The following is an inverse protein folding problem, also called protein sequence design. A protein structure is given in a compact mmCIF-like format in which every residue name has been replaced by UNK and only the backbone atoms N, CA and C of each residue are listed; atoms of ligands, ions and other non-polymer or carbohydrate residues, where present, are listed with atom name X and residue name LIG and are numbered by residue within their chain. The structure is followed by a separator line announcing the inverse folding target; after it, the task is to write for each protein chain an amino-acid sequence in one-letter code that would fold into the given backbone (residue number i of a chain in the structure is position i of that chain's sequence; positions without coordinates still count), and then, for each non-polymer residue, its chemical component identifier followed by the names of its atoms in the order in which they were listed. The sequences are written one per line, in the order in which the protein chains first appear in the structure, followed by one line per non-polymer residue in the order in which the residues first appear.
data_IF_861013458174
#
_entry.id   IF_861013458174
#
_cell.length_a   1.000
_cell.length_b   1.000
_cell.length_c   1.000
_cell.angle_alpha   90.00
_cell.angle_beta   90.00
_cell.angle_gamma   90.00
#
_symmetry.space_group_name_H-M   'P 1'
#
loop_
_entity.id
_entity.type
_entity.pdbx_description
1 polymer ?
#
# COMPACT_ATOMS: atom_id res chain seq x y z
N UNK A 1 -11.14 -34.42 -36.92
CA UNK A 1 -10.46 -32.35 -36.99
C UNK A 1 -11.04 -31.56 -36.31
N UNK A 2 -12.72 -31.46 -36.36
CA UNK A 2 -13.36 -30.22 -35.60
C UNK A 2 -13.12 -29.94 -34.31
N UNK A 3 -13.01 -31.18 -32.78
CA UNK A 3 -12.48 -31.13 -31.97
C UNK A 3 -11.32 -30.46 -31.91
N UNK A 4 -10.56 -30.96 -32.00
CA UNK A 4 -8.78 -30.07 -32.31
C UNK A 4 -8.78 -29.08 -32.57
N UNK A 5 -9.60 -28.09 -33.43
CA UNK A 5 -9.47 -26.84 -33.38
C UNK A 5 -10.43 -26.29 -32.14
N UNK A 6 -11.25 -26.62 -31.62
CA UNK A 6 -11.96 -26.31 -30.45
C UNK A 6 -11.27 -25.93 -29.15
N UNK A 7 -10.13 -26.95 -29.35
CA UNK A 7 -9.54 -27.14 -28.00
C UNK A 7 -8.77 -26.25 -28.16
N UNK A 8 -7.79 -25.93 -29.50
CA UNK A 8 -6.91 -25.03 -29.62
C UNK A 8 -6.96 -23.58 -30.01
N UNK A 9 -8.36 -23.12 -29.72
CA UNK A 9 -9.06 -21.89 -29.67
C UNK A 9 -9.45 -21.50 -28.17
N UNK A 10 -9.91 -22.95 -27.31
CA UNK A 10 -9.75 -21.97 -25.90
C UNK A 10 -8.58 -22.10 -25.36
N UNK A 11 -7.69 -22.97 -25.59
CA UNK A 11 -5.87 -22.36 -25.34
C UNK A 11 -5.51 -21.27 -25.26
N UNK A 12 -6.12 -20.71 -27.29
CA UNK A 12 -5.35 -19.88 -26.91
C UNK A 12 -5.83 -18.44 -26.29
N UNK A 13 -7.56 -18.69 -26.31
CA UNK A 13 -8.34 -17.47 -25.45
C UNK A 13 -7.47 -17.32 -24.33
N UNK A 14 -7.48 -18.47 -23.81
CA UNK A 14 -6.79 -18.60 -22.20
C UNK A 14 -5.63 -17.72 -22.15
N UNK A 15 -5.30 -18.39 -23.06
CA UNK A 15 -3.16 -17.70 -23.39
C UNK A 15 -3.41 -16.05 -23.48
N UNK A 16 -4.44 -16.03 -24.25
CA UNK A 16 -4.76 -14.59 -24.17
C UNK A 16 -5.43 -13.55 -23.24
N UNK A 17 -6.32 -14.21 -22.32
CA UNK A 17 -6.70 -13.61 -21.06
C UNK A 17 -5.40 -13.53 -20.05
N UNK A 18 -4.76 -14.77 -19.89
CA UNK A 18 -3.55 -14.62 -19.14
C UNK A 18 -2.44 -13.86 -19.15
N UNK A 19 -2.39 -13.50 -20.50
CA UNK A 19 -1.48 -12.02 -21.14
C UNK A 19 -2.00 -10.98 -20.61
N UNK A 20 -3.70 -10.92 -20.87
CA UNK A 20 -4.03 -9.36 -20.81
C UNK A 20 -4.20 -8.96 -19.09
N UNK A 21 -4.14 -10.18 -18.44
CA UNK A 21 -4.38 -9.89 -16.65
C UNK A 21 -2.67 -9.93 -16.19
N UNK A 22 -1.80 -9.81 -16.70
CA UNK A 22 -0.57 -9.68 -16.69
C UNK A 22 -0.75 -8.29 -15.41
N UNK A 23 -0.44 -8.09 -13.79
CA UNK A 23 -0.06 -6.77 -13.43
C UNK A 23 0.90 -6.33 -14.17
N UNK A 24 0.98 -5.26 -14.54
CA UNK A 24 1.75 -4.54 -15.26
C UNK A 24 2.80 -4.55 -13.67
N UNK A 25 3.87 -5.42 -13.96
CA UNK A 25 4.78 -5.44 -13.59
C UNK A 25 6.09 -4.12 -13.94
N UNK A 26 5.84 -2.94 -13.16
CA UNK A 26 6.85 -1.99 -13.22
C UNK A 26 8.32 -2.85 -12.68
N UNK A 27 9.23 -2.42 -13.26
CA UNK A 27 10.52 -3.53 -13.28
C UNK A 27 10.86 -2.93 -11.55
N UNK A 28 10.77 -3.80 -10.94
CA UNK A 28 11.49 -3.84 -9.60
C UNK A 28 12.48 -2.91 -9.04
N UNK A 29 12.20 -1.91 -8.22
CA UNK A 29 13.25 -0.79 -8.03
C UNK A 29 12.42 -0.29 -7.30
N UNK A 30 13.28 0.72 -6.10
CA UNK A 30 13.03 1.98 -5.54
C UNK A 30 13.27 3.27 -6.25
N UNK A 31 12.21 3.66 -6.43
CA UNK A 31 11.87 4.23 -6.98
C UNK A 31 11.27 6.03 -5.77
N UNK A 32 11.87 7.63 -6.56
CA UNK A 32 11.03 8.11 -5.95
C UNK A 32 10.16 9.29 -7.14
N UNK A 33 9.07 9.43 -6.15
CA UNK A 33 8.04 9.53 -7.01
C UNK A 33 7.40 11.21 -5.97
N UNK A 34 6.95 12.08 -7.05
CA UNK A 34 5.97 13.18 -6.28
C UNK A 34 4.37 13.23 -6.19
N UNK A 35 3.76 13.65 -6.01
CA UNK A 35 2.47 13.53 -4.97
C UNK A 35 1.42 13.05 -6.46
N UNK A 36 1.80 13.10 -7.69
CA UNK A 36 0.87 13.04 -8.95
C UNK A 36 1.31 11.20 -8.72
N UNK A 37 2.80 11.22 -8.34
CA UNK A 37 3.13 9.46 -8.38
C UNK A 37 2.58 8.77 -7.45
N UNK A 38 2.18 9.18 -6.25
CA UNK A 38 1.73 8.74 -5.15
C UNK A 38 0.13 8.46 -5.30
N UNK A 39 -0.26 9.45 -6.12
CA UNK A 39 -2.05 8.94 -6.97
C UNK A 39 -1.88 7.92 -7.64
N UNK A 40 -1.11 8.50 -8.73
CA UNK A 40 -1.33 6.84 -9.77
C UNK A 40 -0.99 5.94 -9.05
N UNK A 41 0.18 5.43 -8.36
CA UNK A 41 0.25 4.14 -7.79
C UNK A 41 -0.96 3.94 -7.16
N UNK A 42 -1.39 4.44 -6.23
CA UNK A 42 -3.07 4.45 -5.09
C UNK A 42 -3.74 3.87 -6.37
N UNK A 43 -3.81 4.13 -7.49
CA UNK A 43 -4.94 4.19 -8.31
C UNK A 43 -4.29 2.12 -9.10
N UNK A 44 -3.17 1.98 -8.80
CA UNK A 44 -2.58 0.82 -9.32
C UNK A 44 -2.93 -0.16 -8.25
N UNK A 45 -3.08 0.16 -7.45
CA UNK A 45 -3.38 -0.94 -6.28
C UNK A 45 -2.23 -0.71 -5.18
N UNK A 46 -1.22 0.03 -5.37
CA UNK A 46 -0.14 -0.02 -4.13
C UNK A 46 -1.00 0.44 -2.89
N UNK A 47 0.12 -0.13 -1.38
CA UNK A 47 -0.45 -0.30 -0.45
C UNK A 47 0.66 1.54 -0.18
N UNK A 48 0.03 2.33 0.37
CA UNK A 48 0.40 3.79 1.31
C UNK A 48 0.53 3.36 2.29
N UNK A 49 2.33 3.46 2.90
CA UNK A 49 2.90 3.61 4.34
C UNK A 49 2.83 5.15 4.98
N UNK A 50 2.04 5.36 5.72
CA UNK A 50 2.83 6.60 6.19
C UNK A 50 3.66 6.08 7.97
N UNK A 51 4.94 6.32 7.36
CA UNK A 51 5.85 6.05 8.73
C UNK A 51 6.03 7.12 9.46
N UNK A 52 5.14 8.11 10.12
CA UNK A 52 5.14 8.81 10.93
C UNK A 52 4.51 8.39 12.57
N UNK A 53 4.36 9.46 13.11
CA UNK A 53 3.83 8.72 14.84
C UNK A 53 2.16 8.61 14.74
N UNK A 54 1.64 7.92 15.29
CA UNK A 54 0.15 7.81 15.68
C UNK A 54 -0.04 9.36 15.70
N UNK A 55 0.28 10.05 16.70
CA UNK A 55 -0.38 11.30 16.65
C UNK A 55 -0.58 12.44 15.44
N UNK A 56 0.67 12.23 14.55
CA UNK A 56 0.61 13.15 12.98
C UNK A 56 0.17 12.58 11.91
N UNK A 57 -0.54 11.16 11.88
CA UNK A 57 -1.19 10.18 11.50
C UNK A 57 -2.64 10.51 11.23
N UNK A 58 -2.94 10.98 13.05
CA UNK A 58 -4.76 11.34 13.01
C UNK A 58 -4.89 12.80 12.87
N UNK A 59 -3.67 13.57 12.90
CA UNK A 59 -4.04 15.38 12.42
C UNK A 59 -4.17 15.45 11.23
N UNK A 60 -3.56 14.30 10.05
CA UNK A 60 -4.32 14.06 8.73
C UNK A 60 -3.03 13.16 7.78
N UNK A 61 -3.48 12.25 7.31
CA UNK A 61 -2.37 11.85 6.19
C UNK A 61 -3.32 11.00 4.87
N UNK A 62 -2.42 11.05 4.13
CA UNK A 62 -3.33 10.73 2.63
C UNK A 62 -4.10 9.57 2.70
N UNK A 63 -5.46 10.06 2.02
CA UNK A 63 -6.31 8.87 1.89
C UNK A 63 -5.89 7.00 1.43
N UNK A 64 -6.18 6.35 2.41
CA UNK A 64 -5.93 5.22 2.06
C UNK A 64 -4.41 4.68 2.79
N UNK A 65 -3.72 5.38 2.92
CA UNK A 65 -2.60 5.41 4.05
C UNK A 65 -2.99 4.34 5.31
N UNK A 66 -1.95 3.47 5.72
CA UNK A 66 -1.63 2.77 6.69
C UNK A 66 -0.60 3.54 7.51
N UNK A 67 -0.94 3.53 8.76
CA UNK A 67 0.37 4.28 9.55
C UNK A 67 1.45 2.76 9.96
N UNK A 68 2.18 3.19 10.00
CA UNK A 68 3.51 2.00 10.59
C UNK A 68 4.45 3.13 11.00
N UNK A 69 4.47 3.49 12.12
CA UNK A 69 5.91 4.26 12.64
C UNK A 69 7.33 3.51 12.25
N UNK A 70 8.01 4.11 12.30
CA UNK A 70 9.79 3.68 11.27
C UNK A 70 10.35 2.88 12.00
N UNK A 71 10.20 2.88 13.31
CA UNK A 71 10.44 2.24 14.36
C UNK A 71 10.00 0.46 14.07
N UNK A 72 8.20 0.25 13.94
CA UNK A 72 7.60 -0.30 13.98
C UNK A 72 7.91 -1.16 12.52
N UNK A 73 8.59 -0.45 11.30
CA UNK A 73 8.27 -1.33 10.07
C UNK A 73 9.09 -2.46 9.79
N UNK A 74 10.21 -2.76 10.68
CA UNK A 74 10.82 -3.94 10.28
C UNK A 74 9.92 -5.07 10.78
N UNK A 75 8.74 -4.92 11.92
CA UNK A 75 8.19 -5.75 12.61
C UNK A 75 6.57 -6.28 11.51
N UNK A 76 6.20 -4.81 11.52
CA UNK A 76 4.97 -4.66 10.48
C UNK A 76 5.10 -5.52 9.28
N UNK A 77 6.42 -5.24 8.63
CA UNK A 77 6.63 -5.52 6.78
C UNK A 77 6.91 -7.37 6.74
N UNK A 78 7.03 -7.59 8.48
CA UNK A 78 7.89 -9.28 8.17
C UNK A 78 6.66 -10.03 7.55
N UNK A 79 5.51 -9.46 7.66
CA UNK A 79 4.10 -10.64 7.16
C UNK A 79 3.78 -10.07 5.72
N UNK A 80 4.34 -8.95 4.80
CA UNK A 80 3.77 -8.62 4.24
C UNK A 80 4.71 -8.76 3.04
N UNK A 81 3.37 -8.82 1.76
CA UNK A 81 3.62 -9.21 0.21
C UNK A 81 4.81 -8.57 -0.34
N UNK A 82 5.86 -9.20 -0.42
CA UNK A 82 7.26 -8.48 -1.11
C UNK A 82 6.63 -8.15 -2.96
N UNK A 83 6.36 -9.02 -3.69
CA UNK A 83 5.34 -8.48 -4.54
C UNK A 83 4.60 -7.40 -4.54
N UNK A 84 3.98 -7.09 -3.89
CA UNK A 84 2.97 -5.92 -3.44
C UNK A 84 4.10 -4.27 -3.99
N UNK A 85 3.42 -3.42 -4.47
CA UNK A 85 3.91 -1.69 -4.57
C UNK A 85 3.97 -1.14 -3.34
N UNK A 86 4.64 -0.77 -2.81
CA UNK A 86 4.73 -0.08 -1.07
C UNK A 86 4.79 1.75 -1.90
N UNK A 87 3.71 2.67 -1.41
CA UNK A 87 4.50 3.91 -1.54
C UNK A 87 4.71 4.45 0.24
N UNK A 88 5.64 4.53 0.35
CA UNK A 88 6.54 5.20 1.84
C UNK A 88 6.64 6.29 1.86
N UNK A 89 6.05 6.85 2.79
CA UNK A 89 6.23 8.69 3.01
C UNK A 89 6.19 8.78 4.88
N UNK A 90 6.71 10.18 4.90
CA UNK A 90 6.77 10.66 6.60
C UNK A 90 6.43 12.35 5.71
N UNK A 91 6.80 12.84 6.69
CA UNK A 91 6.67 14.31 6.84
C UNK A 91 7.63 15.15 5.76
N UNK A 92 8.39 14.82 5.63
CA UNK A 92 9.81 15.52 4.63
C UNK A 92 11.08 14.62 4.51
N UNK A 93 10.54 13.28 4.21
CA UNK A 93 11.63 12.18 3.34
C UNK A 93 12.81 11.37 4.27
N UNK A 94 12.95 12.10 5.67
CA UNK A 94 14.50 11.49 6.53
C UNK A 94 13.69 10.08 6.99
N UNK A 95 12.79 10.00 7.32
CA UNK A 95 12.16 8.92 8.50
C UNK A 95 11.41 7.95 7.19
N UNK A 96 11.46 8.13 6.21
CA UNK A 96 10.91 7.10 4.84
C UNK A 96 12.04 6.90 4.54
N UNK A 97 13.31 7.17 4.32
CA UNK A 97 14.37 7.12 3.73
C UNK A 97 15.22 5.58 4.37
N UNK A 98 14.62 5.97 6.14
CA UNK A 98 15.11 4.41 7.11
C UNK A 98 14.30 3.97 6.99
N UNK A 99 12.78 3.78 6.98
CA UNK A 99 11.44 2.80 6.70
C UNK A 99 11.98 1.88 5.16
N UNK A 100 12.47 2.68 4.13
CA UNK A 100 12.86 2.04 2.89
C UNK A 100 14.05 1.20 2.71
N UNK A 101 14.79 1.87 3.20
CA UNK A 101 16.16 1.28 3.79
C UNK A 101 16.16 -0.39 4.52
N UNK A 102 15.31 0.13 5.94
CA UNK A 102 15.14 -1.47 6.32
C UNK A 102 14.13 -2.91 5.71
N UNK A 103 13.04 -1.99 4.70
CA UNK A 103 12.29 -2.96 3.71
C UNK A 103 13.28 -3.49 3.01
N UNK A 104 14.27 -2.55 2.54
CA UNK A 104 15.18 -2.97 0.83
C UNK A 104 15.91 -4.03 1.88
N UNK A 105 16.59 -3.94 2.62
CA UNK A 105 17.30 -5.10 3.77
C UNK A 105 16.47 -6.36 3.81
N UNK A 106 14.87 -6.12 3.91
CA UNK A 106 14.51 -7.56 4.08
C UNK A 106 13.68 -8.20 2.84
N UNK A 107 14.13 -7.91 1.53
CA UNK A 107 13.88 -8.15 0.20
C UNK A 107 12.93 -7.71 -0.46
N UNK A 108 12.53 -6.37 -0.28
CA UNK A 108 11.39 -5.77 -0.91
C UNK A 108 11.95 -4.81 -2.05
N UNK A 109 11.08 -4.99 -3.32
CA UNK A 109 11.63 -4.77 -4.53
C UNK A 109 10.78 -3.66 -5.17
N UNK A 110 9.84 -3.51 -5.10
CA UNK A 110 9.28 -2.66 -5.39
C UNK A 110 8.41 -1.50 -4.34
N UNK A 111 9.47 -0.33 -4.23
CA UNK A 111 8.85 0.89 -3.50
C UNK A 111 9.01 2.26 -4.36
N UNK A 112 7.93 3.02 -3.84
CA UNK A 112 7.83 3.87 -4.12
C UNK A 112 8.63 4.95 -3.36
N UNK A 113 9.15 6.01 -3.29
CA UNK A 113 9.37 6.65 -2.13
C UNK A 113 9.21 7.79 -2.29
N UNK A 114 8.05 8.62 -1.19
CA UNK A 114 7.49 9.99 -1.59
C UNK A 114 8.69 10.71 -0.88
N UNK A 115 9.90 10.92 -1.08
CA UNK A 115 10.57 11.94 0.30
C UNK A 115 10.41 13.37 -0.14
N UNK A 116 9.90 14.15 -0.90
CA UNK A 116 9.11 15.35 0.02
C UNK A 116 7.77 15.25 1.08
N UNK A 117 7.37 14.07 1.14
CA UNK A 117 6.68 13.31 2.34
C UNK A 117 5.26 14.26 1.70
N UNK A 118 4.54 13.90 3.01
CA UNK A 118 3.12 15.04 3.21
C UNK A 118 3.07 16.65 3.16
N UNK A 119 4.11 17.21 3.82
CA UNK A 119 4.61 18.62 3.47
C UNK A 119 4.09 18.98 1.48
N UNK A 120 4.57 17.91 0.98
CA UNK A 120 4.22 18.61 -0.40
C UNK A 120 3.07 17.71 -0.82
N UNK A 121 2.62 17.36 -0.35
CA UNK A 121 0.75 16.36 -1.01
C UNK A 121 0.14 17.37 -1.32
N UNK A 122 -0.51 17.68 -2.48
CA UNK A 122 -1.35 18.55 -3.02
C UNK A 122 -2.85 18.40 -2.43
N UNK A 123 -3.30 17.01 -2.37
CA UNK A 123 -4.71 16.43 -2.35
C UNK A 123 -5.11 16.80 -0.76
N UNK A 124 -6.27 16.32 -0.94
CA UNK A 124 -7.00 16.02 0.26
C UNK A 124 -6.43 15.27 1.55
N UNK A 125 -6.74 15.64 3.30
CA UNK A 125 -5.93 14.85 3.89
C UNK A 125 -7.28 13.94 4.55
N UNK A 126 -7.12 12.61 5.02
CA UNK A 126 -7.93 11.93 5.84
C UNK A 126 -7.62 12.41 7.21
N UNK A 127 -8.22 12.15 8.83
CA UNK A 127 -8.19 12.17 9.38
C UNK A 127 -8.60 11.79 10.50
N UNK A 128 -8.46 11.40 11.70
CA UNK A 128 -8.35 10.29 12.61
C UNK A 128 -7.87 9.00 12.68
N UNK A 129 -8.04 7.84 13.42
CA UNK A 129 -7.36 6.80 13.36
C UNK A 129 -7.55 6.15 11.82
N UNK A 130 -6.84 5.30 11.73
CA UNK A 130 -6.33 4.33 10.52
C UNK A 130 -7.84 3.52 10.52
N UNK A 131 -8.91 3.39 9.45
CA UNK A 131 -9.99 3.01 9.73
C UNK A 131 -9.64 1.18 9.42
N UNK A 132 -9.68 0.65 10.29
CA UNK A 132 -9.47 -0.93 10.27
C UNK A 132 -10.01 -1.91 9.30
N UNK A 133 -9.67 -1.91 7.70
CA UNK A 133 -10.02 -1.86 7.05
C UNK A 133 -10.09 -3.95 7.17
N UNK A 134 -10.55 -4.15 8.27
CA UNK A 134 -10.27 -5.31 8.38
C UNK A 134 -12.19 -6.00 9.07
N UNK A 135 -12.64 -6.17 8.12
CA UNK A 135 -14.32 -6.87 8.63
C UNK A 135 -13.68 -8.32 9.42
N UNK A 136 -13.72 -7.52 10.56
CA UNK A 136 -14.45 -8.31 11.95
C UNK A 136 -15.71 -9.44 11.52
N UNK A 137 -15.20 -10.30 10.88
CA UNK A 137 -16.52 -10.75 10.80
C UNK A 137 -16.91 -11.66 12.01
N UNK A 138 -17.52 -11.24 13.16
CA UNK A 138 -17.70 -12.08 14.60
C UNK A 138 -18.93 -12.23 13.86
N UNK A 139 -19.49 -12.86 13.94
CA UNK A 139 -20.46 -13.92 13.78
C UNK A 139 -21.72 -13.37 14.64
N UNK A 140 -22.57 -12.26 14.01
CA UNK A 140 -23.90 -12.36 14.47
C UNK A 140 -24.42 -11.73 15.80
N UNK A 141 -22.97 -11.01 16.64
CA UNK A 141 -23.00 -10.54 17.55
C UNK A 141 -22.67 -8.88 17.79
N UNK A 142 -23.14 -8.00 17.90
CA UNK A 142 -23.25 -6.06 17.74
C UNK A 142 -22.00 -6.59 19.15
N UNK A 143 -20.66 -6.07 18.61
CA UNK A 143 -20.04 -5.39 19.61
C UNK A 143 -20.16 -4.04 19.90
N UNK A 144 -20.41 -3.60 21.37
CA UNK A 144 -20.27 -2.11 21.36
C UNK A 144 -18.94 -1.45 21.76
N UNK A 145 -18.39 -1.02 21.27
CA UNK A 145 -17.27 -0.15 21.32
C UNK A 145 -17.22 0.93 22.17
N UNK A 146 -17.24 1.33 23.25
CA UNK A 146 -17.19 2.29 24.63
C UNK A 146 -15.94 3.02 24.19
N UNK A 147 -15.88 4.37 23.60
CA UNK A 147 -14.56 5.32 23.04
C UNK A 147 -14.88 5.92 25.13
N UNK A 148 -14.25 5.76 25.72
CA UNK A 148 -14.07 6.85 27.51
C UNK A 148 -13.25 7.66 26.84
N UNK A 149 -13.37 9.22 26.57
CA UNK A 149 -12.54 10.12 26.69
C UNK A 149 -12.57 10.38 28.19
N UNK A 150 -11.57 10.76 28.08
CA UNK A 150 -10.94 11.40 29.43
C UNK A 150 -10.92 12.90 29.38
N UNK A 151 -11.71 13.37 29.97
CA UNK A 151 -11.28 14.40 30.43
C UNK A 151 -10.33 14.94 31.55
#
# INVERSE_FOLDING_TARGET
MKKVVWIVLAVAVVAVLVFAFRPSGGGGGIRTVDAAGVTKAQEAGAQIVDVRTSGEYQLGHIPGAINVPVDEVAQAAASWDKNKTYVVYCATGSRSAAAVATMQSMGFTNIDHFDAGIQAWTGQLDTGAAKATGTIETAGKPVMIEFYTNS
#
